data_IF_410333971223
#
_entry.id   IF_410333971223
#
_cell.length_a   1.000
_cell.length_b   1.000
_cell.length_c   1.000
_cell.angle_alpha   90.00
_cell.angle_beta   90.00
_cell.angle_gamma   90.00
#
_symmetry.space_group_name_H-M   'P 1'
#
loop_
_entity.id
_entity.type
_entity.pdbx_description
1 polymer ?
#
# COMPACT_ATOMS: atom_id res chain seq x y z
N UNK A 1 -15.07 17.49 -10.09
CA UNK A 1 -16.11 18.32 -10.94
C UNK A 1 -15.50 19.33 -11.83
N UNK A 2 -15.65 19.07 -13.22
CA UNK A 2 -15.45 20.61 -14.33
C UNK A 2 -16.54 21.20 -14.84
N UNK A 3 -17.78 20.65 -14.72
CA UNK A 3 -18.80 20.93 -15.34
C UNK A 3 -19.93 19.78 -14.98
N UNK A 4 -20.99 20.31 -16.26
CA UNK A 4 -21.76 19.52 -16.76
C UNK A 4 -22.47 19.51 -18.16
N UNK A 5 -22.70 18.47 -18.31
CA UNK A 5 -22.83 18.50 -20.53
C UNK A 5 -24.14 18.87 -20.57
N UNK A 6 -24.48 18.56 -21.85
CA UNK A 6 -25.49 19.77 -22.53
C UNK A 6 -27.30 19.03 -21.87
N UNK A 7 -27.12 17.64 -21.19
CA UNK A 7 -28.29 16.82 -20.75
C UNK A 7 -27.66 16.84 -19.00
N UNK A 8 -26.65 17.78 -18.72
CA UNK A 8 -27.27 18.18 -17.55
C UNK A 8 -26.35 17.11 -16.59
N UNK A 9 -25.48 15.98 -16.64
CA UNK A 9 -25.20 15.02 -15.74
C UNK A 9 -23.65 15.85 -15.74
N UNK A 10 -23.02 15.28 -14.55
CA UNK A 10 -21.65 15.68 -14.29
C UNK A 10 -20.66 15.32 -15.22
N UNK A 11 -19.98 16.54 -15.67
CA UNK A 11 -18.69 16.16 -16.12
C UNK A 11 -17.50 16.58 -15.09
N UNK A 12 -16.59 14.88 -15.28
CA UNK A 12 -15.34 15.05 -14.43
C UNK A 12 -14.20 15.19 -15.40
N UNK A 13 -12.93 15.79 -14.14
CA UNK A 13 -11.68 15.84 -15.52
C UNK A 13 -10.84 16.74 -14.64
N UNK A 14 -9.40 16.15 -14.63
CA UNK A 14 -8.25 16.46 -14.46
C UNK A 14 -8.29 18.72 -14.22
N UNK A 15 -7.70 19.27 -13.48
CA UNK A 15 -7.71 20.48 -13.38
C UNK A 15 -6.58 20.94 -14.32
N UNK A 16 -6.38 22.11 -14.58
CA UNK A 16 -5.18 22.78 -15.08
C UNK A 16 -3.58 22.91 -14.88
N UNK A 17 -3.58 21.98 -13.36
CA UNK A 17 -2.42 21.39 -12.96
C UNK A 17 -2.85 20.38 -12.01
N UNK A 18 -1.75 19.21 -12.60
CA UNK A 18 -1.78 18.03 -12.22
C UNK A 18 -1.27 17.91 -10.71
N UNK A 19 -1.94 17.58 -9.87
CA UNK A 19 -1.26 17.53 -8.71
C UNK A 19 -0.17 16.20 -8.59
N UNK A 20 0.71 16.35 -7.35
CA UNK A 20 1.47 15.61 -7.18
C UNK A 20 0.89 13.99 -6.73
N UNK A 21 -0.02 13.99 -6.48
CA UNK A 21 -0.72 12.84 -6.41
C UNK A 21 -1.54 12.08 -7.74
N UNK A 22 -2.08 13.00 -8.57
CA UNK A 22 -2.43 12.58 -10.04
C UNK A 22 -1.64 11.92 -10.81
N UNK A 23 -0.70 12.64 -11.08
CA UNK A 23 0.69 12.18 -10.94
C UNK A 23 0.80 10.75 -11.11
N UNK A 24 0.51 10.65 -10.57
CA UNK A 24 1.06 9.14 -10.74
C UNK A 24 -0.09 7.55 -10.55
N UNK A 25 -1.21 8.19 -10.74
CA UNK A 25 -2.23 7.57 -11.22
C UNK A 25 -1.93 6.70 -12.61
N UNK A 26 -2.84 5.45 -12.90
CA UNK A 26 -2.34 4.98 -13.90
C UNK A 26 -4.16 4.42 -14.21
N UNK A 27 -4.62 4.31 -15.49
CA UNK A 27 -6.38 3.59 -15.54
C UNK A 27 -5.89 2.24 -16.16
N UNK A 28 -6.48 1.55 -16.38
CA UNK A 28 -6.76 0.12 -16.77
C UNK A 28 -6.03 0.09 -17.94
N UNK A 29 -6.35 1.07 -18.79
CA UNK A 29 -5.52 1.33 -20.46
C UNK A 29 -3.80 1.71 -20.17
N UNK A 30 -3.45 2.24 -19.21
CA UNK A 30 -2.29 2.22 -18.84
C UNK A 30 -2.26 4.52 -19.43
N UNK A 31 -3.59 4.75 -19.36
CA UNK A 31 -3.18 6.44 -19.68
C UNK A 31 -3.08 7.07 -18.31
N UNK A 32 -1.64 7.75 -17.81
CA UNK A 32 -1.61 8.92 -17.08
C UNK A 32 -1.99 10.16 -17.05
N UNK A 33 -2.78 10.77 -16.02
CA UNK A 33 -3.77 12.59 -15.94
C UNK A 33 -2.91 13.28 -16.98
N UNK A 34 -3.13 14.16 -17.54
CA UNK A 34 -2.43 14.93 -18.16
C UNK A 34 -3.53 16.35 -17.96
N UNK A 35 -3.57 17.69 -18.17
CA UNK A 35 -3.98 19.27 -17.66
C UNK A 35 -5.42 18.87 -18.54
N UNK A 36 -6.33 19.24 -17.78
CA UNK A 36 -7.74 19.34 -18.90
C UNK A 36 -8.39 17.85 -19.33
N UNK A 37 -7.71 16.93 -19.08
CA UNK A 37 -8.30 15.97 -19.12
C UNK A 37 -9.41 15.39 -18.94
N UNK A 38 -10.37 14.71 -19.39
CA UNK A 38 -11.62 14.32 -19.21
C UNK A 38 -11.09 12.33 -18.89
N UNK A 39 -12.52 12.89 -17.70
CA UNK A 39 -12.44 11.69 -16.79
C UNK A 39 -13.83 10.83 -17.35
N UNK A 40 -13.59 10.05 -17.50
CA UNK A 40 -15.00 8.99 -18.49
C UNK A 40 -15.12 7.63 -17.65
N UNK A 41 -16.45 7.22 -17.63
CA UNK A 41 -16.70 5.78 -16.85
C UNK A 41 -16.61 4.40 -17.87
N UNK A 42 -17.04 4.82 -19.10
CA UNK A 42 -16.93 3.77 -19.96
C UNK A 42 -15.52 3.72 -20.91
N UNK A 43 -15.27 2.21 -21.36
CA UNK A 43 -14.04 2.56 -22.83
C UNK A 43 -14.14 3.81 -23.79
N UNK A 44 -12.99 4.52 -23.43
CA UNK A 44 -12.90 5.05 -24.43
C UNK A 44 -13.30 4.82 -25.87
N UNK A 45 -13.89 5.58 -26.57
CA UNK A 45 -14.36 5.81 -28.06
C UNK A 45 -12.78 5.65 -28.81
N UNK A 46 -12.67 4.57 -29.17
CA UNK A 46 -11.56 4.73 -29.95
C UNK A 46 -11.30 5.07 -31.36
N UNK A 47 -12.26 6.32 -31.91
CA UNK A 47 -12.79 7.30 -33.14
C UNK A 47 -10.79 7.23 -33.23
N UNK A 48 -10.08 7.24 -34.70
CA UNK A 48 -9.29 7.44 -34.88
C UNK A 48 -8.91 9.16 -35.04
N UNK A 49 -8.30 9.87 -34.18
CA UNK A 49 -7.83 11.35 -33.97
C UNK A 49 -8.43 11.69 -32.29
N UNK A 50 -9.78 11.02 -31.63
CA UNK A 50 -10.50 11.42 -30.62
C UNK A 50 -9.16 11.74 -29.35
N UNK A 51 -9.53 12.76 -28.66
CA UNK A 51 -8.88 13.15 -27.60
C UNK A 51 -8.08 12.02 -26.13
N UNK A 52 -7.34 11.61 -25.67
CA UNK A 52 -7.10 11.11 -25.00
C UNK A 52 -7.91 10.97 -23.75
N UNK A 53 -8.08 10.21 -23.05
CA UNK A 53 -9.60 10.03 -21.74
C UNK A 53 -8.70 9.21 -21.00
N UNK A 54 -9.09 9.34 -19.59
CA UNK A 54 -9.09 8.69 -18.23
C UNK A 54 -10.22 8.04 -17.85
N UNK A 55 -9.95 7.08 -18.05
CA UNK A 55 -10.74 6.19 -17.70
C UNK A 55 -11.20 5.24 -16.10
N UNK A 56 -11.71 5.44 -15.56
CA UNK A 56 -12.33 4.93 -14.11
C UNK A 56 -13.55 4.61 -14.15
N UNK A 57 -13.22 2.99 -13.22
CA UNK A 57 -14.71 2.25 -12.88
C UNK A 57 -15.46 2.59 -11.53
N UNK A 58 -15.93 1.53 -11.41
CA UNK A 58 -16.83 2.07 -10.23
C UNK A 58 -15.96 1.48 -8.64
N UNK A 59 -16.05 2.19 -7.53
CA UNK A 59 -15.66 2.01 -6.35
C UNK A 59 -14.14 1.03 -6.43
N UNK A 60 -14.10 0.08 -6.06
CA UNK A 60 -13.55 -1.25 -5.79
C UNK A 60 -13.09 -1.70 -6.98
N UNK A 61 -13.56 -1.33 -8.11
CA UNK A 61 -13.16 -1.82 -9.13
C UNK A 61 -12.77 -0.75 -10.29
N UNK A 62 -12.44 0.35 -10.04
CA UNK A 62 -12.04 1.53 -10.24
C UNK A 62 -10.88 0.92 -11.79
N UNK A 63 -9.96 0.21 -11.85
CA UNK A 63 -9.27 0.01 -12.66
C UNK A 63 -7.59 1.00 -12.67
N UNK A 64 -8.27 1.54 -11.51
CA UNK A 64 -6.83 2.89 -11.29
C UNK A 64 -6.00 2.27 -10.43
N UNK A 65 -4.80 2.26 -10.91
CA UNK A 65 -3.60 2.08 -9.61
C UNK A 65 -2.82 3.60 -9.46
N UNK A 66 -2.55 3.49 -8.33
CA UNK A 66 -0.98 4.48 -8.02
C UNK A 66 0.37 3.70 -8.08
N UNK A 67 0.89 4.44 -8.94
CA UNK A 67 2.27 4.00 -9.09
C UNK A 67 3.33 4.95 -9.08
N UNK A 68 4.32 4.07 -8.36
CA UNK A 68 5.71 5.47 -8.20
C UNK A 68 6.81 4.34 -7.95
N UNK A 69 7.92 4.77 -7.46
CA UNK A 69 8.87 4.08 -7.11
C UNK A 69 9.04 3.41 -6.37
N UNK A 70 8.50 4.04 -5.39
CA UNK A 70 8.73 3.33 -3.71
C UNK A 70 7.59 2.69 -3.88
N UNK A 71 5.88 2.85 -3.80
CA UNK A 71 5.34 1.83 -4.17
C UNK A 71 5.47 0.55 -4.94
N UNK A 72 6.34 0.57 -6.22
CA UNK A 72 6.52 -0.18 -6.96
C UNK A 72 7.72 -1.24 -6.03
N UNK A 73 8.94 -0.52 -5.47
CA UNK A 73 9.34 -1.17 -4.30
C UNK A 73 8.81 -1.96 -3.02
N UNK A 74 7.87 -1.76 -2.38
CA UNK A 74 7.84 -2.37 -1.40
C UNK A 74 6.29 -3.76 -2.23
N UNK A 75 5.76 -3.10 -3.36
CA UNK A 75 4.90 -4.20 -3.44
C UNK A 75 5.34 -5.26 -4.36
N UNK A 76 6.95 -5.28 -4.65
CA UNK A 76 7.26 -5.79 -5.11
C UNK A 76 6.70 -6.75 -6.77
N UNK A 77 6.31 -6.43 -7.61
CA UNK A 77 5.24 -6.95 -8.23
C UNK A 77 4.03 -7.37 -8.34
N UNK A 78 3.55 -7.25 -7.07
CA UNK A 78 2.05 -7.63 -6.68
C UNK A 78 1.29 -6.37 -6.23
N UNK A 79 -0.45 -6.65 -6.75
CA UNK A 79 -1.39 -5.83 -7.19
C UNK A 79 -0.73 -5.36 -8.51
N UNK A 80 -0.82 -5.82 -9.02
CA UNK A 80 -0.07 -5.30 -10.53
C UNK A 80 0.92 -4.32 -10.67
N UNK A 81 1.66 -4.51 -9.78
CA UNK A 81 2.68 -3.40 -9.90
C UNK A 81 2.06 -1.78 -8.86
N UNK A 82 0.69 -1.80 -8.46
CA UNK A 82 0.63 -0.72 -7.67
C UNK A 82 -1.16 -0.39 -6.96
N UNK A 83 -0.98 0.48 -6.51
CA UNK A 83 -1.74 1.00 -4.94
C UNK A 83 -3.25 0.72 -5.92
N UNK A 84 -4.78 0.06 -5.56
CA UNK A 84 -5.76 0.06 -6.31
C UNK A 84 -6.54 1.61 -5.70
N UNK A 85 -6.91 1.97 -6.59
CA UNK A 85 -7.34 3.25 -6.26
C UNK A 85 -9.03 3.14 -6.26
N UNK A 86 -9.60 4.23 -5.20
CA UNK A 86 -11.26 4.03 -5.91
C UNK A 86 -11.42 4.73 -6.88
N UNK A 87 -12.76 4.74 -7.14
CA UNK A 87 -13.51 5.29 -8.55
C UNK A 87 -14.97 6.07 -7.93
N UNK A 88 -15.87 5.63 -9.34
CA UNK A 88 -17.23 6.18 -8.35
C UNK A 88 -18.06 5.12 -7.51
N UNK A 89 -18.61 6.63 -6.98
CA UNK A 89 -19.58 6.13 -6.21
C UNK A 89 -20.81 6.67 -6.52
N UNK A 90 -21.81 6.00 -6.81
CA UNK A 90 -22.88 7.10 -7.75
C UNK A 90 -22.41 7.79 -8.76
N UNK A 91 -23.26 8.92 -8.64
CA UNK A 91 -21.97 10.36 -9.48
C UNK A 91 -21.30 10.82 -8.87
N UNK A 92 -20.40 10.40 -7.67
CA UNK A 92 -19.38 10.86 -7.04
C UNK A 92 -17.82 9.82 -7.71
N UNK A 93 -17.12 10.86 -7.95
CA UNK A 93 -15.80 10.45 -8.21
C UNK A 93 -14.68 10.78 -7.11
N UNK A 94 -14.31 9.51 -6.91
CA UNK A 94 -13.18 9.55 -5.75
C UNK A 94 -11.56 8.99 -6.30
N UNK A 95 -10.87 9.81 -6.47
CA UNK A 95 -9.44 8.90 -6.81
C UNK A 95 -8.81 9.40 -5.91
N UNK A 96 -8.93 10.11 -4.21
CA UNK A 96 -8.03 10.00 -3.24
C UNK A 96 -7.54 9.45 -2.29
N UNK A 97 -8.67 7.79 -2.29
CA UNK A 97 -8.73 7.12 -1.47
C UNK A 97 -7.41 5.72 -2.09
N UNK A 98 -6.90 4.94 -1.65
CA UNK A 98 -6.34 3.49 -1.76
C UNK A 98 -6.77 2.29 -1.30
N UNK A 99 -7.49 1.86 -2.15
CA UNK A 99 -8.58 0.51 -1.55
C UNK A 99 -7.57 -0.87 -1.44
N UNK A 100 -6.90 -0.63 -0.57
CA UNK A 100 -6.78 -1.78 -0.24
C UNK A 100 -7.18 -2.32 1.29
N UNK A 101 -7.22 -3.36 1.22
CA UNK A 101 -8.65 -3.78 2.59
C UNK A 101 -7.31 -3.46 3.78
N UNK A 102 -8.35 -3.30 4.89
CA UNK A 102 -8.04 -2.76 6.14
C UNK A 102 -6.59 -1.77 6.13
N UNK A 103 -6.72 -0.60 5.01
CA UNK A 103 -5.97 0.02 5.16
C UNK A 103 -6.62 1.41 5.98
N UNK A 104 -5.11 2.41 6.83
CA UNK A 104 -6.11 3.50 6.78
C UNK A 104 -6.54 4.60 6.11
N UNK A 105 -5.65 4.79 4.40
CA UNK A 105 -6.29 5.54 3.74
C UNK A 105 -7.23 4.80 2.55
N UNK A 106 -7.66 3.73 3.02
CA UNK A 106 -8.76 3.07 2.55
C UNK A 106 -10.62 3.63 3.08
N UNK A 107 -11.65 3.15 2.38
CA UNK A 107 -13.23 3.45 3.01
C UNK A 107 -13.26 2.94 3.92
N UNK A 108 -14.36 3.47 4.42
CA UNK A 108 -14.55 3.82 5.78
C UNK A 108 -14.93 1.87 6.64
N UNK A 109 -15.42 1.27 5.52
CA UNK A 109 -15.35 -0.49 6.29
C UNK A 109 -14.35 -1.04 6.17
N UNK A 110 -13.34 -0.82 5.42
CA UNK A 110 -12.03 -1.59 5.43
C UNK A 110 -11.11 -0.73 6.90
N UNK A 111 -11.39 0.24 7.31
CA UNK A 111 -10.49 0.83 8.09
C UNK A 111 -10.38 0.33 9.43
N UNK A 112 -9.50 -0.59 9.66
CA UNK A 112 -8.83 -1.41 10.59
C UNK A 112 -7.29 -1.43 11.08
N UNK A 113 -6.73 -0.53 10.21
CA UNK A 113 -5.28 -0.05 10.50
C UNK A 113 -4.94 1.09 11.64
N UNK A 114 -4.40 1.22 12.15
CA UNK A 114 -4.30 2.73 13.41
C UNK A 114 -3.49 2.93 12.99
N UNK A 115 -2.32 2.83 11.73
CA UNK A 115 -1.33 3.10 11.30
C UNK A 115 -1.29 2.67 9.75
N UNK A 116 -0.75 4.01 9.06
CA UNK A 116 -0.70 3.57 7.71
C UNK A 116 0.28 2.19 7.36
N UNK A 117 0.03 1.96 5.98
CA UNK A 117 0.95 0.48 5.97
C UNK A 117 1.75 0.87 5.35
N UNK A 118 2.75 0.03 5.05
CA UNK A 118 4.66 0.04 4.07
C UNK A 118 4.25 0.93 2.72
N UNK A 119 3.23 0.30 2.09
CA UNK A 119 2.46 0.84 0.38
C UNK A 119 2.07 2.21 0.40
N UNK A 120 1.23 2.88 2.00
CA UNK A 120 0.94 3.85 2.23
C UNK A 120 1.65 5.05 2.43
N UNK A 121 2.89 4.23 2.84
CA UNK A 121 4.07 5.41 3.44
C UNK A 121 4.88 5.29 1.88
N UNK A 122 5.04 4.42 1.29
CA UNK A 122 5.73 4.89 0.14
C UNK A 122 4.71 5.70 -1.08
N UNK A 123 3.32 5.52 -1.11
CA UNK A 123 2.46 6.52 -1.59
C UNK A 123 3.48 7.55 -1.16
N UNK A 124 2.90 8.15 -0.36
CA UNK A 124 3.05 9.43 0.20
C UNK A 124 4.92 9.43 0.19
N UNK A 125 6.22 8.86 0.06
CA UNK A 125 6.84 9.22 -0.64
C UNK A 125 7.56 9.35 -2.12
N UNK A 126 6.67 9.08 -2.63
CA UNK A 126 6.20 8.85 -4.08
C UNK A 126 5.83 10.37 -4.21
N UNK A 127 4.83 10.75 -3.95
CA UNK A 127 4.47 12.15 -4.01
C UNK A 127 5.56 13.55 -3.23
N UNK A 128 6.16 12.75 -2.66
CA UNK A 128 7.44 13.76 -2.47
C UNK A 128 7.41 14.61 -0.79
N UNK A 129 6.80 13.57 0.36
CA UNK A 129 6.87 13.76 1.58
C UNK A 129 8.25 13.46 2.41
N UNK A 130 9.13 13.46 3.05
CA UNK A 130 10.47 13.25 3.47
C UNK A 130 10.18 12.61 4.55
N UNK A 131 9.98 11.27 4.75
CA UNK A 131 9.26 10.27 5.17
C UNK A 131 10.74 9.30 5.19
N UNK A 132 11.00 8.00 5.77
CA UNK A 132 11.72 7.12 5.48
C UNK A 132 10.79 6.04 6.00
N UNK A 133 9.74 5.20 5.34
CA UNK A 133 9.10 4.14 5.74
C UNK A 133 9.87 2.73 6.22
N UNK A 134 10.93 2.83 5.97
CA UNK A 134 11.85 1.58 6.26
C UNK A 134 12.38 1.90 7.93
N UNK A 135 11.94 3.06 8.47
CA UNK A 135 12.10 3.45 10.22
C UNK A 135 10.78 3.06 10.76
N UNK A 136 9.95 2.47 9.82
CA UNK A 136 8.54 1.80 10.20
C UNK A 136 8.59 0.25 10.49
N UNK A 137 9.04 -0.12 9.14
CA UNK A 137 8.59 -1.46 8.24
C UNK A 137 9.91 -2.17 8.19
N UNK A 138 10.33 -3.56 8.64
CA UNK A 138 11.52 -4.20 8.30
C UNK A 138 11.37 -4.94 6.76
N UNK A 139 10.44 -5.59 7.14
CA UNK A 139 10.12 -6.22 5.36
C UNK A 139 8.55 -6.33 5.44
N UNK A 140 8.26 -6.16 4.52
CA UNK A 140 6.45 -6.33 4.02
C UNK A 140 6.40 -7.68 2.77
N UNK A 141 5.34 -8.56 2.93
CA UNK A 141 5.01 -9.53 1.73
C UNK A 141 3.71 -8.81 1.23
N UNK A 142 3.00 -8.24 0.16
CA UNK A 142 1.89 -7.89 -0.44
C UNK A 142 1.73 -9.11 -1.51
N UNK A 143 1.91 -9.80 -1.53
CA UNK A 143 2.26 -11.07 -3.09
C UNK A 143 1.47 -12.36 -2.13
N UNK A 144 1.03 -12.54 -3.32
CA UNK A 144 0.30 -14.10 -2.74
C UNK A 144 0.68 -15.55 -3.15
N UNK A 145 0.75 -16.44 -2.39
CA UNK A 145 1.11 -17.47 -2.82
C UNK A 145 2.58 -17.89 -3.33
N UNK A 146 3.15 -16.75 -1.83
CA UNK A 146 5.15 -17.07 -2.11
C UNK A 146 5.16 -18.04 -1.31
N UNK A 147 6.62 -18.81 -1.50
CA UNK A 147 7.27 -19.38 -1.14
C UNK A 147 9.04 -18.35 -0.53
N UNK A 148 9.26 -17.72 0.55
CA UNK A 148 9.85 -17.16 1.08
C UNK A 148 10.39 -17.63 1.87
N UNK A 149 12.16 -16.77 2.58
CA UNK A 149 13.03 -16.87 3.71
C UNK A 149 13.19 -15.71 3.69
N UNK A 150 13.00 -14.93 4.95
CA UNK A 150 13.08 -13.91 5.22
C UNK A 150 14.39 -13.93 5.94
N UNK A 151 15.57 -13.08 5.57
CA UNK A 151 16.94 -12.56 6.40
C UNK A 151 16.70 -11.43 7.01
N UNK A 152 15.70 -10.25 6.67
CA UNK A 152 15.68 -9.38 7.04
C UNK A 152 15.52 -9.00 8.84
N UNK A 153 16.31 -8.57 9.82
CA UNK A 153 15.70 -8.50 10.99
C UNK A 153 14.91 -6.77 11.06
N UNK A 154 14.68 -6.05 12.19
CA UNK A 154 14.30 -5.10 12.28
C UNK A 154 14.69 -3.84 12.93
N UNK A 155 15.83 -3.56 12.53
CA UNK A 155 16.78 -2.53 12.53
C UNK A 155 17.19 -1.52 12.64
N UNK A 156 17.27 -0.39 13.49
CA UNK A 156 17.03 1.16 13.21
C UNK A 156 17.96 1.60 12.14
N UNK A 157 17.70 2.41 11.64
CA UNK A 157 18.06 3.25 10.28
C UNK A 157 19.35 4.24 10.87
N UNK A 158 20.57 4.69 10.61
CA UNK A 158 21.50 5.81 10.62
C UNK A 158 20.33 7.16 9.93
N UNK A 159 20.68 8.68 10.77
CA UNK A 159 19.93 9.14 10.89
C UNK A 159 19.78 10.26 9.20
N UNK A 160 20.76 9.73 8.07
CA UNK A 160 20.42 10.00 6.40
C UNK A 160 19.36 8.78 6.08
N UNK A 161 18.68 8.13 6.33
CA UNK A 161 18.11 6.96 6.09
C UNK A 161 18.84 5.69 5.01
N UNK A 162 19.92 6.00 5.26
CA UNK A 162 20.82 5.39 4.06
C UNK A 162 21.17 3.81 4.18
N UNK A 163 21.20 3.55 5.66
CA UNK A 163 22.17 1.89 5.97
C UNK A 163 20.75 1.68 6.91
N UNK A 164 21.04 0.21 7.57
CA UNK A 164 20.50 -0.42 8.69
C UNK A 164 21.93 -0.37 9.65
N UNK A 165 21.56 -0.12 10.78
CA UNK A 165 22.62 -0.30 12.27
C UNK A 165 22.78 -1.59 12.85
N UNK A 166 23.68 -2.40 12.20
CA UNK A 166 23.82 -3.67 13.43
C UNK A 166 23.49 -3.87 14.12
N UNK A 167 22.60 -4.04 14.99
CA UNK A 167 22.70 -5.42 16.30
C UNK A 167 21.86 -4.27 16.96
N UNK A 168 21.63 -2.85 16.23
CA UNK A 168 20.38 -2.01 16.57
C UNK A 168 18.92 -2.26 16.81
N UNK A 169 18.07 -2.08 17.38
CA UNK A 169 16.89 -3.03 17.22
C UNK A 169 15.93 -1.47 16.90
N UNK A 170 14.86 -1.71 16.12
CA UNK A 170 14.12 -0.79 15.51
C UNK A 170 13.14 -0.13 16.82
N UNK A 171 13.43 1.12 17.25
CA UNK A 171 12.60 2.11 18.34
C UNK A 171 11.94 2.27 17.88
N UNK A 172 11.06 2.73 16.50
CA UNK A 172 9.75 3.48 16.37
C UNK A 172 8.95 2.93 16.85
N UNK A 173 8.05 4.20 17.03
CA UNK A 173 6.68 4.24 17.63
C UNK A 173 5.84 3.12 16.32
N UNK A 174 5.35 2.28 16.88
CA UNK A 174 4.31 1.85 15.79
C UNK A 174 4.98 1.13 14.76
N UNK A 175 6.51 0.71 14.91
CA UNK A 175 7.38 -0.23 14.12
C UNK A 175 6.94 -1.47 13.65
N UNK A 176 6.60 -2.33 12.79
CA UNK A 176 6.26 -3.33 12.44
C UNK A 176 7.52 -4.27 11.67
N UNK A 177 8.27 -5.33 12.76
CA UNK A 177 9.07 -6.31 11.85
C UNK A 177 9.15 -7.09 10.55
N UNK A 178 7.71 -7.57 10.64
CA UNK A 178 7.37 -8.27 9.32
C UNK A 178 5.88 -7.98 9.64
N UNK A 179 5.49 -7.54 8.08
CA UNK A 179 4.41 -7.44 7.41
C UNK A 179 3.75 -8.46 6.40
N UNK A 180 2.88 -9.52 6.27
CA UNK A 180 2.27 -10.05 5.63
C UNK A 180 0.97 -9.58 5.24
N UNK A 181 0.67 -9.23 4.07
CA UNK A 181 -0.40 -8.45 3.47
C UNK A 181 -0.79 -9.34 3.14
N UNK A 182 -0.28 -10.08 2.21
CA UNK A 182 -1.40 -11.30 1.11
C UNK A 182 -1.39 -12.78 1.43
N UNK A 183 -1.99 -13.25 1.19
CA UNK A 183 -2.35 -14.63 1.23
C UNK A 183 -1.86 -15.97 0.81
N UNK A 184 -2.04 -17.13 1.51
CA UNK A 184 -1.75 -18.37 1.26
C UNK A 184 0.08 -18.19 0.57
N UNK A 185 0.68 -17.71 1.86
CA UNK A 185 2.54 -17.70 1.59
C UNK A 185 2.65 -18.59 2.73
N UNK A 186 4.11 -19.08 2.45
CA UNK A 186 4.72 -20.20 3.02
C UNK A 186 6.16 -19.37 3.20
N UNK A 187 6.25 -18.61 4.44
CA UNK A 187 7.59 -17.86 4.67
C UNK A 187 8.02 -18.64 6.00
N UNK A 188 9.73 -18.05 5.77
CA UNK A 188 10.09 -18.86 6.74
C UNK A 188 10.95 -16.98 7.56
N UNK A 189 11.09 -17.15 8.90
CA UNK A 189 11.65 -16.16 9.21
C UNK A 189 12.84 -16.56 9.83
N UNK A 190 14.11 -15.80 9.50
CA UNK A 190 15.52 -16.70 10.12
C UNK A 190 16.38 -15.36 10.49
N UNK A 191 15.54 -14.61 11.01
CA UNK A 191 16.20 -13.29 11.23
C UNK A 191 15.57 -12.99 12.86
N UNK A 192 16.31 -12.40 14.08
CA UNK A 192 15.71 -11.71 15.24
C UNK A 192 14.45 -10.43 14.48
N UNK A 193 13.91 -10.71 15.19
CA UNK A 193 12.43 -9.90 14.78
C UNK A 193 12.35 -9.02 16.15
N UNK A 194 12.95 -7.51 16.60
CA UNK A 194 12.47 -7.17 17.75
C UNK A 194 12.01 -5.41 17.46
N UNK A 195 10.96 -5.63 17.80
CA UNK A 195 10.20 -4.31 17.99
C UNK A 195 10.31 -3.45 18.85
N UNK A 196 11.34 -2.86 19.17
CA UNK A 196 11.29 -1.74 20.59
C UNK A 196 10.43 -0.77 20.98
N UNK A 197 9.87 -0.06 20.04
CA UNK A 197 8.90 1.29 20.12
C UNK A 197 7.74 0.96 20.78
N UNK A 198 7.60 1.89 21.09
CA UNK A 198 5.74 2.18 21.78
C UNK A 198 5.16 1.26 20.64
N UNK A 199 4.02 0.59 21.26
CA UNK A 199 2.94 -0.20 20.16
C UNK A 199 3.59 -1.14 18.94
N UNK A 200 4.76 -1.01 18.75
CA UNK A 200 5.97 -1.94 17.98
C UNK A 200 5.10 -3.87 18.09
N UNK A 201 5.35 -3.96 16.49
CA UNK A 201 4.70 -5.46 16.67
C UNK A 201 5.60 -6.30 15.45
N UNK A 202 6.19 -7.39 16.12
CA UNK A 202 7.36 -8.34 15.55
C UNK A 202 6.93 -8.17 14.31
N UNK A 203 5.42 -9.43 14.20
CA UNK A 203 5.22 -9.98 13.14
C UNK A 203 3.92 -9.50 13.17
N UNK A 204 3.12 -9.01 11.78
CA UNK A 204 2.11 -9.00 11.76
C UNK A 204 1.15 -9.63 10.60
N UNK A 205 0.21 -10.19 10.75
CA UNK A 205 -0.34 -10.81 9.99
C UNK A 205 -2.32 -10.41 9.55
N UNK A 206 -2.18 -10.23 7.99
CA UNK A 206 -3.32 -9.58 7.86
C UNK A 206 -4.23 -10.70 6.53
N UNK A 207 -3.49 -11.06 5.70
CA UNK A 207 -3.49 -12.14 4.81
C UNK A 207 -4.45 -13.09 5.24
N UNK A 208 -4.82 -14.42 4.38
CA UNK A 208 -5.58 -15.60 4.68
C UNK A 208 -4.68 -16.84 4.48
N UNK A 209 -5.10 -17.45 5.17
CA UNK A 209 -4.13 -19.28 4.63
C UNK A 209 -2.24 -19.34 4.52
N UNK A 210 -1.62 -18.16 5.47
CA UNK A 210 -0.46 -17.87 5.14
C UNK A 210 -0.03 -19.04 6.60
N UNK A 211 1.66 -19.75 6.20
CA UNK A 211 2.31 -20.43 6.48
C UNK A 211 3.43 -19.62 7.49
N UNK A 212 3.66 -19.78 8.54
CA UNK A 212 4.83 -19.27 9.07
C UNK A 212 5.61 -19.74 9.79
N UNK A 213 6.69 -19.88 9.36
CA UNK A 213 7.92 -20.65 10.31
C UNK A 213 8.99 -19.72 11.08
N UNK A 214 9.08 -19.65 12.17
CA UNK A 214 10.37 -19.08 12.95
C UNK A 214 11.36 -20.29 12.84
N UNK A 215 12.50 -19.99 12.70
CA UNK A 215 13.61 -20.60 12.71
C UNK A 215 14.38 -20.90 13.82
N UNK A 216 14.90 -22.09 14.12
CA UNK A 216 15.43 -22.61 15.11
C UNK A 216 16.52 -21.64 15.78
N UNK A 217 16.30 -21.01 17.23
CA UNK A 217 16.98 -19.42 17.46
C UNK A 217 16.81 -18.26 17.54
N UNK A 218 15.61 -18.15 16.20
CA UNK A 218 14.79 -16.81 16.01
C UNK A 218 14.34 -16.03 17.06
N UNK A 219 14.58 -14.97 17.26
CA UNK A 219 13.68 -14.34 18.17
C UNK A 219 12.69 -13.43 17.61
N UNK A 220 11.32 -13.46 18.07
CA UNK A 220 10.04 -12.66 17.84
C UNK A 220 9.60 -11.69 19.03
N UNK A 221 10.11 -10.14 19.29
CA UNK A 221 9.52 -9.98 20.42
C UNK A 221 9.39 -8.20 20.10
N UNK A 222 8.52 -7.64 21.45
CA UNK A 222 8.09 -6.38 20.80
C UNK A 222 7.90 -5.67 22.92
N UNK A 223 8.99 -5.44 22.64
CA UNK A 223 9.40 -5.25 23.78
C UNK A 223 9.26 -3.53 24.46
N UNK A 224 8.45 -2.74 23.95
CA UNK A 224 7.95 -1.70 23.97
C UNK A 224 6.96 -1.59 24.45
N UNK A 225 6.30 -0.20 25.43
CA UNK A 225 5.17 -0.24 25.84
C UNK A 225 4.05 -0.55 25.16
N UNK A 226 2.67 -1.09 25.37
CA UNK A 226 2.17 -1.68 24.35
C UNK A 226 2.23 -2.96 22.93
N UNK A 227 3.58 -3.31 23.15
CA UNK A 227 4.25 -4.01 22.09
C UNK A 227 3.17 -5.70 21.75
N UNK A 228 3.53 -5.80 20.42
CA UNK A 228 2.78 -7.45 20.41
C UNK A 228 3.92 -7.92 19.73
N UNK A 229 4.76 -9.02 20.23
CA UNK A 229 5.34 -9.93 19.52
C UNK A 229 4.66 -10.84 18.28
N UNK A 230 3.77 -11.77 18.29
CA UNK A 230 2.68 -11.90 16.77
C UNK A 230 1.37 -11.41 17.05
N UNK A 231 1.03 -11.09 15.75
CA UNK A 231 -0.56 -10.22 15.72
C UNK A 231 -0.67 -10.85 14.56
N UNK A 232 -1.72 -12.00 14.42
CA UNK A 232 -2.90 -12.35 13.55
C UNK A 232 -4.24 -11.61 13.72
N UNK A 233 -3.84 -10.32 12.60
CA UNK A 233 -5.44 -9.08 12.83
C UNK A 233 -6.25 -9.53 12.05
N UNK A 234 -6.17 -9.94 10.99
CA UNK A 234 -7.18 -10.15 10.14
C UNK A 234 -7.10 -11.93 9.29
N UNK A 235 -7.89 -12.24 8.40
CA UNK A 235 -7.64 -13.30 7.67
C UNK A 235 -7.86 -14.62 8.73
N UNK A 236 -8.02 -15.54 7.89
CA UNK A 236 -8.44 -17.22 8.93
C UNK A 236 -7.03 -18.37 8.03
N UNK A 237 -7.19 -19.27 8.84
CA UNK A 237 -6.60 -20.60 8.14
C UNK A 237 -5.24 -20.26 8.55
N UNK A 238 -4.36 -19.55 9.62
CA UNK A 238 -2.93 -19.41 9.36
C UNK A 238 -2.09 -20.46 10.02
N UNK A 239 -1.43 -20.58 10.26
CA UNK A 239 -0.26 -21.74 10.33
C UNK A 239 0.84 -21.28 10.91
N UNK A 240 1.25 -21.24 12.10
CA UNK A 240 2.34 -20.68 12.97
C UNK A 240 3.10 -21.76 13.81
#
# INVERSE_FOLDING_TARGET
LVGEDDDGNPVYGFDTEISPWDRHLVDRYGVTPTTDMEVVRSEPETAPGADPVFTVGEMTESGVLFKGTHVSEVLAGALNGGLPIEGFEGDSLDLSHIELDRSLMSHQDYRNYQVFMEAELAALQDIGYTIDRKNFYGFSVYGDNLTLSNGQGNLARNAGGTAYLPGQPNTAAYGVGLHIYGSGNDITQTADLLACGTAGTGIRVDGEANTLRIAPGVRVSADGAYGTGLLLAYGKGQNV
#
